data_IF_139553044272
#
_entry.id   IF_139553044272
#
_cell.length_a   1.000
_cell.length_b   1.000
_cell.length_c   1.000
_cell.angle_alpha   90.00
_cell.angle_beta   90.00
_cell.angle_gamma   90.00
#
_symmetry.space_group_name_H-M   'P 1'
#
loop_
_entity.id
_entity.type
_entity.pdbx_description
1 polymer ?
#
# COMPACT_ATOMS: atom_id res chain seq x y z
N UNK A 1 -3.71 45.86 40.59
CA UNK A 1 -4.83 46.98 40.32
C UNK A 1 -4.80 47.86 40.61
N UNK A 2 -4.73 49.14 39.89
CA UNK A 2 -4.98 50.66 40.04
C UNK A 2 -5.61 51.06 38.44
N UNK A 3 -6.74 51.87 39.03
CA UNK A 3 -7.84 52.23 37.80
C UNK A 3 -7.30 53.93 37.52
N UNK A 4 -7.56 53.90 36.27
CA UNK A 4 -8.14 55.46 35.95
C UNK A 4 -8.50 55.79 34.45
N UNK A 5 -9.39 55.96 34.31
CA UNK A 5 -10.06 56.65 33.42
C UNK A 5 -9.76 58.37 33.14
N UNK A 6 -10.05 58.52 31.64
CA UNK A 6 -10.42 59.91 31.37
C UNK A 6 -10.24 60.54 30.43
N UNK A 7 -10.93 60.38 28.77
CA UNK A 7 -11.00 61.94 27.96
C UNK A 7 -10.20 62.65 27.62
N UNK A 8 -9.86 62.77 26.59
CA UNK A 8 -9.66 63.74 25.48
C UNK A 8 -9.84 63.55 23.77
N UNK A 9 -11.24 64.13 23.59
CA UNK A 9 -11.84 64.29 22.42
C UNK A 9 -11.10 65.16 21.76
N UNK A 10 -11.10 64.89 19.70
CA UNK A 10 -10.95 66.08 19.18
C UNK A 10 -9.77 66.33 18.00
N UNK A 11 -10.03 65.53 16.82
CA UNK A 11 -10.32 66.36 15.71
C UNK A 11 -11.15 65.66 14.91
N UNK A 12 -12.19 65.83 14.31
CA UNK A 12 -12.84 65.84 13.31
C UNK A 12 -11.98 66.06 11.79
N UNK A 13 -12.14 65.32 10.80
CA UNK A 13 -13.60 65.80 9.77
C UNK A 13 -12.90 64.86 8.41
N UNK A 14 -13.77 64.28 7.48
CA UNK A 14 -15.29 63.75 7.83
C UNK A 14 -15.56 63.08 6.35
N UNK A 15 -16.43 62.20 6.89
CA UNK A 15 -16.86 61.34 5.82
C UNK A 15 -17.27 62.43 4.39
N UNK A 16 -17.42 61.63 3.50
CA UNK A 16 -18.74 61.56 2.43
C UNK A 16 -18.22 60.56 1.17
N UNK A 17 -19.06 59.80 1.12
CA UNK A 17 -19.46 58.66 0.42
C UNK A 17 -19.85 59.29 -1.00
N UNK A 18 -19.96 58.50 -2.48
CA UNK A 18 -20.69 59.07 -3.49
C UNK A 18 -20.42 60.29 -4.34
N UNK A 19 -19.85 60.06 -5.35
CA UNK A 19 -20.50 60.25 -7.10
C UNK A 19 -19.95 59.45 -8.18
N UNK A 20 -20.70 58.96 -9.05
CA UNK A 20 -20.59 58.19 -10.28
C UNK A 20 -19.91 59.34 -11.31
N UNK A 21 -18.86 58.95 -11.97
CA UNK A 21 -19.07 59.33 -13.53
C UNK A 21 -18.53 60.93 -14.04
N UNK A 22 -17.40 61.07 -14.41
CA UNK A 22 -16.96 61.98 -14.80
C UNK A 22 -16.06 61.30 -16.11
N UNK A 23 -16.60 61.42 -17.38
CA UNK A 23 -16.20 60.87 -18.38
C UNK A 23 -14.44 61.87 -19.07
N UNK A 24 -13.59 60.91 -18.59
CA UNK A 24 -12.43 61.44 -19.66
C UNK A 24 -11.82 60.45 -20.37
N UNK A 25 -12.40 60.64 -21.98
CA UNK A 25 -12.15 60.02 -22.85
C UNK A 25 -10.76 60.97 -23.49
N UNK A 26 -9.97 60.32 -22.66
CA UNK A 26 -8.77 60.83 -23.26
C UNK A 26 -8.14 59.58 -24.11
N UNK A 27 -7.28 60.03 -25.39
CA UNK A 27 -6.88 58.87 -26.10
C UNK A 27 -5.22 58.55 -25.54
N UNK A 28 -5.20 58.08 -24.06
CA UNK A 28 -3.42 57.32 -23.71
C UNK A 28 -3.80 56.24 -22.94
N UNK A 29 -5.27 55.29 -23.37
CA UNK A 29 -4.94 53.80 -23.66
C UNK A 29 -3.95 53.04 -24.48
N UNK A 30 -3.73 53.61 -25.76
CA UNK A 30 -2.94 53.05 -26.73
C UNK A 30 -1.37 52.48 -26.46
N UNK A 31 -0.50 53.62 -25.82
CA UNK A 31 0.72 53.55 -25.35
C UNK A 31 0.85 53.15 -23.71
N UNK A 32 -0.24 53.45 -22.80
CA UNK A 32 -0.25 52.46 -21.85
C UNK A 32 -0.56 50.62 -22.02
N UNK A 33 -1.36 50.42 -22.90
CA UNK A 33 -1.41 49.28 -23.07
C UNK A 33 -0.53 48.45 -24.63
N UNK A 34 0.35 49.28 -24.70
CA UNK A 34 1.72 48.70 -25.49
C UNK A 34 2.83 48.67 -24.43
N UNK A 35 2.58 49.53 -23.65
CA UNK A 35 4.00 49.25 -22.63
C UNK A 35 3.64 47.87 -21.24
N UNK A 36 2.17 47.80 -21.42
CA UNK A 36 1.61 46.83 -20.69
C UNK A 36 2.37 45.51 -21.06
N UNK A 37 2.11 45.61 -22.51
CA UNK A 37 2.36 44.54 -23.13
C UNK A 37 3.76 43.84 -23.41
N UNK A 38 4.78 45.16 -23.55
CA UNK A 38 6.11 45.29 -23.22
C UNK A 38 6.51 44.75 -21.45
N UNK A 39 5.75 45.27 -21.12
CA UNK A 39 6.60 44.60 -19.83
C UNK A 39 5.60 43.06 -19.71
N UNK A 40 4.64 42.45 -19.68
CA UNK A 40 4.45 41.21 -20.25
C UNK A 40 5.18 40.42 -20.83
N UNK A 41 5.43 40.76 -21.68
CA UNK A 41 7.07 39.91 -22.85
C UNK A 41 7.82 40.35 -21.84
N UNK A 42 8.35 41.45 -21.25
CA UNK A 42 9.48 41.54 -20.51
C UNK A 42 9.03 40.30 -19.38
N UNK A 43 7.78 39.79 -18.34
CA UNK A 43 7.79 39.70 -17.23
C UNK A 43 7.69 38.29 -17.91
N UNK A 44 7.47 37.37 -19.04
CA UNK A 44 7.09 36.49 -19.62
C UNK A 44 8.94 35.87 -19.46
N UNK A 45 9.87 36.62 -19.96
CA UNK A 45 11.48 36.52 -20.46
C UNK A 45 11.95 36.13 -18.91
N UNK A 46 11.53 37.05 -18.12
CA UNK A 46 12.22 36.68 -16.76
C UNK A 46 11.54 35.94 -16.12
N UNK A 47 10.43 35.31 -16.34
CA UNK A 47 10.09 34.03 -15.93
C UNK A 47 10.87 32.65 -16.48
N UNK A 48 10.91 32.80 -17.53
CA UNK A 48 11.96 31.93 -18.56
C UNK A 48 13.06 31.38 -17.91
N UNK A 49 13.72 33.09 -17.87
CA UNK A 49 15.45 32.96 -17.05
C UNK A 49 15.14 31.98 -15.91
N UNK A 50 13.96 32.56 -14.97
CA UNK A 50 14.22 31.88 -13.49
C UNK A 50 13.57 30.95 -13.55
N UNK A 51 12.86 30.36 -14.39
CA UNK A 51 12.17 28.99 -14.20
C UNK A 51 13.18 28.28 -14.76
N UNK A 52 14.20 28.81 -15.61
CA UNK A 52 15.73 27.88 -15.86
C UNK A 52 16.57 27.65 -14.96
N UNK A 53 17.14 28.56 -14.22
CA UNK A 53 17.62 28.66 -13.19
C UNK A 53 17.01 27.26 -11.62
N UNK A 54 15.64 28.13 -11.57
CA UNK A 54 14.81 26.83 -10.76
C UNK A 54 14.69 25.48 -11.02
N UNK A 55 14.93 25.34 -12.10
CA UNK A 55 14.67 23.56 -12.94
C UNK A 55 16.21 23.28 -13.33
N UNK A 56 17.27 24.05 -13.11
CA UNK A 56 18.65 23.76 -12.98
C UNK A 56 18.82 23.46 -11.90
N UNK A 57 18.64 24.09 -10.63
CA UNK A 57 18.61 23.97 -9.19
C UNK A 57 18.10 22.60 -8.79
N UNK A 58 16.95 22.63 -9.34
CA UNK A 58 16.29 21.37 -8.71
C UNK A 58 16.57 20.19 -9.41
N UNK A 59 17.12 20.49 -11.21
CA UNK A 59 17.80 19.01 -11.24
C UNK A 59 19.24 18.35 -10.48
N UNK A 60 20.22 19.83 -10.23
CA UNK A 60 21.52 19.44 -9.62
C UNK A 60 20.62 18.87 -7.60
N UNK A 61 19.52 19.52 -7.36
CA UNK A 61 19.39 18.88 -6.24
C UNK A 61 18.81 17.41 -6.54
N UNK A 62 17.76 17.08 -7.22
CA UNK A 62 17.50 15.83 -7.61
C UNK A 62 18.50 14.89 -8.28
N UNK A 63 19.55 15.31 -8.99
CA UNK A 63 20.95 14.60 -9.38
C UNK A 63 21.51 14.24 -7.99
N UNK A 64 21.42 14.70 -7.24
CA UNK A 64 22.26 14.88 -5.52
C UNK A 64 21.65 13.57 -5.03
N UNK A 65 20.00 14.00 -5.09
CA UNK A 65 19.52 13.06 -4.34
C UNK A 65 19.32 11.57 -5.09
N UNK A 66 18.97 11.14 -5.91
CA UNK A 66 19.31 10.35 -6.62
C UNK A 66 20.95 9.50 -6.95
N UNK A 67 21.58 10.42 -6.93
CA UNK A 67 22.91 9.61 -6.60
C UNK A 67 23.37 9.22 -4.68
N UNK A 68 22.63 9.96 -4.32
CA UNK A 68 22.79 10.00 -2.64
C UNK A 68 21.87 8.59 -2.34
N UNK A 69 20.73 8.12 -3.10
CA UNK A 69 19.84 6.79 -3.09
C UNK A 69 20.66 6.06 -4.05
N UNK A 70 21.01 5.99 -5.14
CA UNK A 70 21.71 4.86 -6.15
C UNK A 70 22.85 4.39 -5.25
N UNK A 71 23.90 5.42 -4.68
CA UNK A 71 24.80 5.18 -3.87
C UNK A 71 24.45 4.33 -2.76
N UNK A 72 22.92 4.71 -1.95
CA UNK A 72 22.35 3.83 -0.74
C UNK A 72 22.29 2.58 -1.65
N UNK A 73 22.24 2.26 -2.61
CA UNK A 73 21.27 0.70 -3.18
C UNK A 73 22.55 0.05 -3.32
N UNK A 74 24.06 1.32 -4.06
CA UNK A 74 24.87 0.29 -4.10
C UNK A 74 25.83 0.08 -2.82
N UNK A 75 25.59 0.26 -1.74
CA UNK A 75 26.25 0.41 -0.35
C UNK A 75 25.88 -1.19 0.13
N UNK A 76 26.00 -2.06 0.50
CA UNK A 76 25.70 -3.28 1.13
C UNK A 76 25.06 -3.45 2.57
N UNK A 77 24.61 -2.60 2.64
CA UNK A 77 24.16 -2.46 4.32
C UNK A 77 22.32 -2.13 3.87
N UNK A 78 22.37 -1.71 2.41
CA UNK A 78 20.94 -1.83 2.38
C UNK A 78 20.34 -2.94 1.97
N UNK A 79 19.04 -3.34 1.98
CA UNK A 79 19.27 -5.13 1.70
C UNK A 79 18.49 -4.99 0.48
N UNK A 80 19.25 -5.96 -0.71
CA UNK A 80 18.83 -5.95 -1.72
C UNK A 80 17.49 -6.16 -2.09
N UNK A 81 17.53 -5.43 -3.17
CA UNK A 81 15.97 -4.93 -3.52
C UNK A 81 15.01 -6.37 -3.82
N UNK A 82 15.84 -7.82 -3.71
CA UNK A 82 15.26 -8.85 -3.47
C UNK A 82 14.79 -8.85 -1.86
N UNK A 83 14.65 -8.23 -0.85
CA UNK A 83 14.22 -8.62 0.33
C UNK A 83 12.54 -7.53 0.38
N UNK A 84 12.55 -6.31 -0.50
CA UNK A 84 11.75 -5.62 -0.94
C UNK A 84 10.64 -6.55 -1.75
N UNK A 85 11.06 -7.44 -3.03
CA UNK A 85 10.16 -7.69 -3.51
C UNK A 85 9.88 -9.03 -3.42
N UNK A 86 10.62 -10.00 -2.12
CA UNK A 86 9.91 -11.13 -1.52
C UNK A 86 9.02 -10.39 -0.63
N UNK A 87 8.85 -9.59 0.36
CA UNK A 87 7.71 -8.65 0.73
C UNK A 87 6.54 -8.52 0.15
N UNK A 88 6.74 -8.06 -1.36
CA UNK A 88 5.59 -7.74 -2.54
C UNK A 88 4.97 -9.11 -2.81
N UNK A 89 6.33 -9.97 -3.31
CA UNK A 89 5.20 -11.61 -3.25
C UNK A 89 4.35 -11.90 -2.11
N UNK A 90 4.71 -12.04 -0.95
CA UNK A 90 3.91 -12.19 -0.02
C UNK A 90 2.78 -11.13 0.21
N UNK A 91 2.86 -10.10 -0.25
CA UNK A 91 1.70 -9.63 -0.11
C UNK A 91 0.95 -9.58 -1.35
N UNK A 92 1.35 -10.00 -1.91
CA UNK A 92 0.41 -10.84 -3.16
C UNK A 92 -0.14 -11.49 -3.22
N UNK A 93 0.76 -12.81 -2.65
CA UNK A 93 0.19 -14.09 -2.09
C UNK A 93 -1.01 -14.09 -1.15
N UNK A 94 -0.81 -13.01 0.11
CA UNK A 94 -2.28 -12.70 0.63
C UNK A 94 -3.08 -12.19 0.39
N UNK A 95 -3.01 -11.40 -1.05
CA UNK A 95 -4.23 -10.40 -1.37
C UNK A 95 -4.98 -11.42 -2.24
N UNK A 96 -4.18 -12.32 -3.26
CA UNK A 96 -4.64 -13.20 -3.91
C UNK A 96 -5.19 -14.52 -3.08
N UNK A 97 -4.51 -14.74 -1.98
CA UNK A 97 -5.53 -16.34 -0.91
C UNK A 97 -6.67 -15.26 -0.52
N UNK A 98 -6.94 -13.89 -0.68
CA UNK A 98 -8.12 -13.54 0.07
C UNK A 98 -9.30 -13.10 -0.87
N UNK A 99 -8.68 -13.34 -2.22
CA UNK A 99 -9.67 -12.71 -3.36
C UNK A 99 -10.30 -13.93 -3.26
N UNK A 100 -9.38 -15.26 -3.57
CA UNK A 100 -9.82 -16.63 -4.10
C UNK A 100 -11.40 -17.30 -3.13
N UNK A 101 -10.08 -17.12 -1.57
CA UNK A 101 -11.00 -17.15 -0.14
C UNK A 101 -12.89 -16.64 -0.69
N UNK A 102 -12.89 -15.41 -0.89
CA UNK A 102 -14.02 -14.16 -1.34
C UNK A 102 -14.84 -15.24 -2.22
N UNK A 103 -13.92 -15.81 -3.35
CA UNK A 103 -15.02 -15.59 -4.45
C UNK A 103 -15.03 -17.36 -3.80
N UNK A 104 -15.06 -17.90 -2.96
CA UNK A 104 -15.37 -19.28 -2.25
C UNK A 104 -14.34 -20.44 -2.85
N UNK A 105 -13.27 -19.91 -4.16
CA UNK A 105 -11.77 -20.85 -4.33
C UNK A 105 -11.26 -21.01 -3.07
N UNK A 106 -10.86 -22.66 -3.02
CA UNK A 106 -9.67 -22.73 -2.09
C UNK A 106 -8.67 -22.30 -2.35
N UNK A 107 -7.63 -21.98 -1.39
CA UNK A 107 -6.31 -21.55 -1.73
C UNK A 107 -5.23 -22.74 -1.71
N UNK A 108 -4.00 -22.03 -2.01
CA UNK A 108 -3.26 -23.69 -2.44
C UNK A 108 -2.55 -23.97 -1.17
N UNK A 109 -2.65 -23.29 -0.06
CA UNK A 109 -2.15 -24.04 1.48
C UNK A 109 -3.46 -25.17 2.00
N UNK A 110 -4.74 -24.57 1.96
CA UNK A 110 -5.78 -25.48 2.34
C UNK A 110 -5.60 -26.22 1.61
N UNK A 111 -5.35 -27.39 0.32
CA UNK A 111 -5.41 -27.60 -0.51
C UNK A 111 -4.11 -29.20 0.01
N UNK A 112 -3.41 -28.25 -0.02
CA UNK A 112 -1.57 -28.94 0.56
C UNK A 112 -2.38 -29.89 2.22
N UNK A 113 -2.66 -28.87 2.92
CA UNK A 113 -3.26 -29.42 3.90
C UNK A 113 -3.87 -30.76 3.91
N UNK A 114 -4.88 -30.37 3.19
CA UNK A 114 -6.23 -31.78 3.01
C UNK A 114 -5.57 -32.40 2.26
N UNK A 115 -4.58 -32.35 1.77
CA UNK A 115 -3.61 -33.83 0.84
C UNK A 115 -2.82 -34.65 2.23
N UNK A 116 -2.26 -33.54 2.99
CA UNK A 116 -1.32 -33.96 4.03
C UNK A 116 -2.70 -34.99 4.74
N UNK A 117 -3.97 -35.09 5.45
CA UNK A 117 -4.75 -35.39 6.34
C UNK A 117 -5.22 -36.55 5.30
N UNK A 118 -5.05 -36.21 4.35
CA UNK A 118 -5.68 -37.45 3.16
C UNK A 118 -4.82 -38.44 3.35
N UNK A 119 -3.76 -38.06 3.24
CA UNK A 119 -2.87 -39.27 3.21
C UNK A 119 -2.33 -39.76 4.41
N UNK A 120 -2.31 -38.94 5.29
CA UNK A 120 -2.54 -39.52 6.98
C UNK A 120 -3.24 -40.75 6.97
N UNK A 121 -4.94 -40.47 6.58
CA UNK A 121 -6.37 -40.96 6.74
C UNK A 121 -6.22 -42.49 5.72
N UNK A 122 -5.45 -42.27 5.13
CA UNK A 122 -5.06 -43.13 4.05
C UNK A 122 -3.80 -44.07 4.91
N UNK A 123 -3.14 -43.71 5.13
CA UNK A 123 -2.23 -44.71 5.88
C UNK A 123 -2.43 -45.22 7.10
N UNK A 124 -3.70 -44.28 7.96
CA UNK A 124 -4.08 -45.07 8.99
C UNK A 124 -5.33 -45.94 8.26
N UNK A 125 -5.71 -45.90 7.63
CA UNK A 125 -6.85 -46.98 7.09
C UNK A 125 -6.18 -48.24 6.57
N UNK A 126 -5.12 -48.19 5.89
CA UNK A 126 -4.53 -49.73 5.49
C UNK A 126 -3.80 -50.03 6.14
N UNK A 127 -3.02 -49.25 7.64
CA UNK A 127 -2.55 -49.70 8.61
C UNK A 127 -4.22 -50.64 9.45
N UNK A 128 -5.04 -50.20 9.52
CA UNK A 128 -6.68 -50.45 10.54
C UNK A 128 -6.72 -51.96 9.65
N UNK A 129 -6.82 -51.50 8.09
CA UNK A 129 -6.86 -52.88 7.06
C UNK A 129 -6.62 -53.92 7.37
N UNK A 130 -4.97 -54.13 7.63
CA UNK A 130 -4.25 -54.73 7.76
C UNK A 130 -4.27 -55.57 9.05
N UNK A 131 -4.71 -54.55 10.35
CA UNK A 131 -4.92 -55.45 11.32
C UNK A 131 -6.32 -56.37 11.34
N UNK A 132 -7.30 -55.43 10.72
CA UNK A 132 -8.38 -56.43 11.01
C UNK A 132 -8.41 -57.79 9.83
N UNK A 133 -7.70 -57.76 9.35
CA UNK A 133 -7.44 -59.08 8.21
C UNK A 133 -5.79 -60.15 8.74
N UNK A 134 -5.06 -59.52 10.36
CA UNK A 134 -4.55 -60.55 10.39
C UNK A 134 -5.06 -60.58 12.49
N UNK A 135 -6.40 -61.18 11.97
CA UNK A 135 -6.78 -61.95 13.24
C UNK A 135 -6.62 -63.02 12.67
N UNK A 136 -5.07 -63.28 13.39
CA UNK A 136 -4.64 -64.92 13.35
C UNK A 136 -5.54 -66.29 13.64
N UNK A 137 -5.52 -66.79 12.98
CA UNK A 137 -6.71 -68.50 13.30
C UNK A 137 -6.71 -68.38 14.46
N UNK A 138 -7.66 -68.02 15.32
CA UNK A 138 -7.46 -69.16 17.11
C UNK A 138 -8.11 -70.42 16.89
N UNK A 139 -6.56 -71.22 16.79
CA UNK A 139 -6.87 -72.71 16.88
C UNK A 139 -7.76 -73.07 18.40
N UNK A 140 -8.96 -73.15 17.87
CA UNK A 140 -10.02 -74.00 18.75
C UNK A 140 -9.10 -75.04 19.14
N UNK A 141 -9.15 -75.30 20.68
CA UNK A 141 -9.17 -76.65 21.15
C UNK A 141 -10.28 -77.52 20.71
N UNK A 142 -9.45 -78.43 19.62
CA UNK A 142 -10.72 -79.63 19.30
C UNK A 142 -11.06 -80.37 20.93
N UNK A 143 -11.72 -80.22 21.59
CA UNK A 143 -12.22 -81.28 22.58
C UNK A 143 -12.53 -82.53 21.81
N UNK A 144 -12.14 -83.62 22.17
CA UNK A 144 -11.76 -84.64 22.39
C UNK A 144 -13.03 -85.45 21.72
N UNK A 145 -13.72 -85.81 20.62
CA UNK A 145 -15.03 -87.07 20.29
C UNK A 145 -13.94 -88.03 20.82
N UNK A 146 -14.84 -88.63 21.69
CA UNK A 146 -14.46 -90.50 21.87
C UNK A 146 -15.69 -90.64 21.89
N UNK A 147 -15.82 -91.30 20.73
CA UNK A 147 -16.97 -92.61 20.70
C UNK A 147 -16.58 -93.65 20.21
N UNK A 148 -16.68 -94.42 20.93
CA UNK A 148 -16.35 -96.44 20.67
C UNK A 148 -15.95 -96.26 22.01
N UNK A 149 -16.34 -97.70 22.67
CA UNK A 149 -17.30 -99.03 22.09
C UNK A 149 -17.93 -99.94 23.18
N UNK A 150 -18.56 -100.68 22.91
CA UNK A 150 -19.22 -101.66 23.85
C UNK A 150 -18.77 -102.49 24.29
N UNK A 151 -18.86 -102.68 25.62
CA UNK A 151 -18.51 -103.96 26.19
C UNK A 151 -19.43 -104.13 27.49
N UNK A 152 -20.43 -105.60 26.76
CA UNK A 152 -20.69 -107.02 27.80
C UNK A 152 -22.17 -106.15 28.55
#
# INVERSE_FOLDING_TARGET
MATKASSKTGKKSATQSAQAQSAHTNPLHHTSSKDMWLAGLGAMAQAQAVAQEKLHEATAHFNQLAQGMTSGLNNPLVPPAGMRVDRLEHLFEDRVARALKSLGLPTAQEVADLQDRVAALEAALKVASTRTHKAAPRKRPSAKSTVAQGRK
#
